data_IF_494654527596
#
_entry.id   IF_494654527596
#
_cell.length_a   1.000
_cell.length_b   1.000
_cell.length_c   1.000
_cell.angle_alpha   90.00
_cell.angle_beta   90.00
_cell.angle_gamma   90.00
#
_symmetry.space_group_name_H-M   'P 1'
#
loop_
_entity.id
_entity.type
_entity.pdbx_description
1 polymer ?
#
# COMPACT_ATOMS: atom_id res chain seq x y z
N UNK A 1 -21.01 13.49 12.02
CA UNK A 1 -19.55 13.44 11.65
C UNK A 1 -18.98 11.96 10.44
N UNK A 2 -18.82 12.65 9.56
CA UNK A 2 -18.41 11.50 8.42
C UNK A 2 -16.87 11.69 8.93
N UNK A 3 -16.26 10.13 8.58
CA UNK A 3 -14.59 9.55 8.31
C UNK A 3 -14.07 11.11 7.50
N UNK A 4 -13.03 11.47 8.27
CA UNK A 4 -12.04 11.63 6.67
C UNK A 4 -11.94 11.21 5.86
N UNK A 5 -12.27 11.16 4.88
CA UNK A 5 -12.03 10.36 3.75
C UNK A 5 -10.43 10.42 3.43
N UNK A 6 -9.58 8.93 3.47
CA UNK A 6 -8.16 9.56 2.73
C UNK A 6 -8.10 9.66 1.33
N UNK A 7 -8.45 11.14 1.46
CA UNK A 7 -7.95 11.52 -0.09
C UNK A 7 -6.66 11.72 -0.39
N UNK A 8 -6.63 11.24 -0.85
CA UNK A 8 -4.69 11.56 -1.54
C UNK A 8 -5.03 12.61 -2.01
N UNK A 9 -3.62 13.46 -1.04
CA UNK A 9 -3.21 14.70 -1.29
C UNK A 9 -2.44 14.50 -2.94
N UNK A 10 -2.76 14.77 -3.72
CA UNK A 10 -2.53 14.95 -5.06
C UNK A 10 -1.11 16.05 -5.02
N UNK A 11 0.30 15.29 -4.97
CA UNK A 11 1.09 16.54 -4.86
C UNK A 11 2.28 15.56 -4.46
N UNK A 12 2.29 14.63 -4.31
CA UNK A 12 3.91 14.23 -3.26
C UNK A 12 5.02 13.07 -4.30
N UNK A 13 4.54 13.52 -5.66
CA UNK A 13 4.95 12.70 -7.23
C UNK A 13 5.36 11.37 -6.83
N UNK A 14 4.35 10.52 -5.42
CA UNK A 14 4.53 9.24 -5.53
C UNK A 14 2.76 8.47 -6.18
N UNK A 15 2.71 7.41 -7.25
CA UNK A 15 1.46 7.43 -6.98
C UNK A 15 1.44 5.54 -7.56
N UNK A 16 0.79 4.40 -6.91
CA UNK A 16 0.72 3.08 -7.02
C UNK A 16 0.50 2.91 -8.86
N UNK A 17 1.15 2.17 -9.58
CA UNK A 17 0.66 1.77 -10.97
C UNK A 17 0.41 0.52 -10.63
N UNK A 18 0.51 -0.57 -9.51
CA UNK A 18 -0.35 -1.38 -9.37
C UNK A 18 -0.05 -2.69 -8.18
N UNK A 19 -1.32 -2.90 -7.53
CA UNK A 19 -1.04 -4.28 -6.51
C UNK A 19 -1.68 -5.38 -6.53
N UNK A 20 -1.29 -6.35 -6.61
CA UNK A 20 -2.18 -7.53 -6.50
C UNK A 20 -1.76 -8.21 -5.59
N UNK A 21 -2.77 -9.34 -5.07
CA UNK A 21 -2.21 -10.53 -4.37
C UNK A 21 -1.51 -11.47 -5.26
N UNK A 22 -0.82 -12.00 -4.47
CA UNK A 22 0.14 -13.21 -4.56
C UNK A 22 0.13 -14.66 -4.12
N UNK A 23 -0.11 -15.08 -4.43
CA UNK A 23 -0.63 -16.80 -3.30
C UNK A 23 1.03 -17.01 -2.95
N UNK A 24 1.31 -17.59 -2.24
CA UNK A 24 2.46 -18.34 -1.73
C UNK A 24 2.86 -18.73 -0.34
N UNK A 25 3.79 -18.59 0.44
CA UNK A 25 4.36 -18.80 1.76
C UNK A 25 5.48 -18.03 2.17
N UNK A 26 5.61 -17.24 2.66
CA UNK A 26 4.31 -16.38 3.01
C UNK A 26 3.51 -15.52 1.77
N UNK A 27 2.01 -15.43 1.87
CA UNK A 27 1.08 -14.82 0.84
C UNK A 27 1.56 -13.53 0.86
N UNK A 28 1.51 -12.58 -0.39
CA UNK A 28 1.95 -11.46 -0.21
C UNK A 28 1.56 -10.55 -1.04
N UNK A 29 1.11 -9.25 -1.57
CA UNK A 29 0.59 -8.12 -2.40
C UNK A 29 1.92 -7.89 -2.70
N UNK A 30 1.96 -7.97 -4.24
CA UNK A 30 2.90 -7.43 -5.19
C UNK A 30 2.82 -6.03 -5.22
N UNK A 31 4.02 -5.01 -5.33
CA UNK A 31 2.79 -3.47 -5.82
C UNK A 31 4.16 -2.97 -6.51
N UNK A 32 3.75 -1.50 -7.11
CA UNK A 32 4.53 -0.97 -7.99
C UNK A 32 4.55 0.64 -7.71
N UNK A 33 5.19 1.43 -7.58
CA UNK A 33 4.76 2.42 -8.07
C UNK A 33 5.54 3.70 -9.02
N UNK A 34 5.13 5.14 -9.44
CA UNK A 34 6.07 5.68 -9.68
C UNK A 34 6.56 6.78 -8.90
N UNK A 35 7.44 7.24 -9.02
CA UNK A 35 8.09 7.72 -8.24
C UNK A 35 8.58 9.72 -8.75
N UNK A 36 9.22 10.61 -8.38
CA UNK A 36 9.38 11.94 -8.90
C UNK A 36 10.87 12.79 -8.17
N UNK A 37 11.37 13.28 -8.76
CA UNK A 37 12.34 13.58 -7.19
C UNK A 37 12.03 14.56 -6.30
N UNK A 38 10.98 15.30 -6.27
CA UNK A 38 10.12 15.71 -5.51
C UNK A 38 9.54 14.58 -4.43
N UNK A 39 9.96 13.08 -4.88
CA UNK A 39 8.82 11.95 -3.64
C UNK A 39 10.25 12.21 -2.09
N UNK A 40 8.96 11.50 -1.15
CA UNK A 40 9.69 11.40 -0.49
C UNK A 40 10.52 10.00 -0.06
N UNK A 41 11.65 9.88 0.64
CA UNK A 41 13.06 9.17 1.06
C UNK A 41 12.49 7.96 1.12
N UNK A 42 11.35 7.67 2.31
CA UNK A 42 10.88 6.74 2.30
C UNK A 42 8.72 6.73 2.16
N UNK A 43 8.51 5.67 2.41
CA UNK A 43 7.11 5.74 3.12
C UNK A 43 6.74 4.22 3.38
N UNK A 44 5.67 4.15 4.35
CA UNK A 44 5.07 3.00 4.99
C UNK A 44 4.01 2.42 3.89
N UNK A 45 4.15 1.45 4.40
CA UNK A 45 2.91 0.66 3.14
C UNK A 45 1.47 0.21 4.39
N UNK A 46 0.53 0.27 3.88
CA UNK A 46 -0.26 -0.30 4.53
C UNK A 46 -1.68 -0.77 3.74
N UNK A 47 -2.60 -1.40 3.95
CA UNK A 47 -3.88 -1.32 3.46
C UNK A 47 -5.18 -1.14 4.79
N UNK A 48 -6.22 -0.89 4.09
CA UNK A 48 -7.16 -0.18 4.21
C UNK A 48 -8.61 -1.29 4.05
N UNK A 49 -9.15 -2.02 4.68
CA UNK A 49 -10.05 -2.59 4.47
C UNK A 49 -11.50 -2.15 3.72
N UNK A 50 -11.87 -1.77 2.64
CA UNK A 50 -13.03 -1.23 2.40
C UNK A 50 -14.13 -1.00 2.77
N UNK A 51 -14.64 -1.72 3.93
CA UNK A 51 -15.57 -1.88 4.72
C UNK A 51 -15.75 -0.68 5.89
N UNK A 52 -14.62 -1.21 6.36
CA UNK A 52 -14.66 -0.42 7.99
C UNK A 52 -13.79 0.11 8.09
N UNK A 53 -13.11 0.33 6.75
CA UNK A 53 -12.14 1.97 6.66
C UNK A 53 -10.89 1.25 7.96
N UNK A 54 -10.60 0.21 8.59
CA UNK A 54 -9.63 -0.67 8.96
C UNK A 54 -8.47 -0.19 8.59
N UNK A 55 -7.11 0.78 8.95
CA UNK A 55 -6.08 0.33 8.77
C UNK A 55 -5.41 -0.16 9.33
N UNK A 56 -4.22 -1.01 8.39
CA UNK A 56 -3.54 -1.80 9.00
C UNK A 56 -1.76 -1.84 8.62
N UNK A 57 -1.20 -1.57 9.05
CA UNK A 57 0.50 -1.07 9.17
C UNK A 57 0.86 -3.08 8.56
N UNK A 58 1.97 -2.50 7.16
CA UNK A 58 2.17 -3.97 6.71
C UNK A 58 3.71 -3.75 6.35
N UNK A 59 4.30 -2.54 6.80
CA UNK A 59 6.33 -2.17 6.30
C UNK A 59 6.12 -0.58 6.55
N UNK A 60 6.91 -0.36 7.37
CA UNK A 60 6.93 1.07 7.99
C UNK A 60 7.69 1.76 7.62
N UNK A 61 9.19 1.21 6.59
CA UNK A 61 10.53 1.98 6.10
C UNK A 61 10.65 1.29 5.12
N UNK A 62 10.08 1.95 3.67
CA UNK A 62 10.56 1.39 1.86
C UNK A 62 10.76 2.31 1.88
N UNK A 63 12.31 2.37 1.26
CA UNK A 63 12.71 3.07 0.06
C UNK A 63 12.27 3.45 -0.87
N UNK A 64 11.93 4.60 -1.31
CA UNK A 64 11.14 5.17 -2.36
C UNK A 64 12.22 4.88 -4.13
N UNK A 65 13.17 5.04 -4.03
CA UNK A 65 14.04 4.90 -4.68
C UNK A 65 15.13 3.30 -4.57
N UNK A 66 15.58 2.83 -5.64
CA UNK A 66 16.33 1.49 -5.51
C UNK A 66 15.55 0.08 -5.62
N UNK A 67 14.30 0.36 -5.65
CA UNK A 67 13.44 -1.19 -5.65
C UNK A 67 13.02 -0.98 -7.30
N UNK A 68 13.85 -0.56 -8.18
CA UNK A 68 13.81 -0.41 -9.80
C UNK A 68 14.17 0.86 -10.31
N UNK A 69 14.45 1.29 -11.32
CA UNK A 69 15.03 2.11 -12.51
C UNK A 69 14.04 3.02 -12.94
N UNK A 70 14.67 4.22 -13.70
CA UNK A 70 13.55 4.90 -14.59
C UNK A 70 12.48 6.04 -13.77
N UNK A 71 12.19 6.18 -12.45
CA UNK A 71 10.93 6.63 -11.87
C UNK A 71 10.33 5.87 -11.54
N UNK A 72 10.66 4.31 -11.42
CA UNK A 72 9.37 3.20 -11.11
C UNK A 72 10.65 2.50 -9.99
N UNK A 73 9.64 1.95 -9.05
CA UNK A 73 9.82 1.23 -8.18
C UNK A 73 8.95 -0.13 -7.92
N UNK A 74 9.18 -1.15 -7.31
CA UNK A 74 8.59 -2.55 -7.21
C UNK A 74 8.65 -3.09 -5.89
N UNK A 75 7.77 -3.92 -5.48
CA UNK A 75 7.99 -5.02 -4.36
C UNK A 75 7.16 -5.78 -3.40
N UNK A 76 6.83 -6.43 -2.66
CA UNK A 76 6.17 -7.59 -1.97
C UNK A 76 6.12 -7.26 -0.44
N UNK A 77 4.87 -7.14 -0.05
CA UNK A 77 4.77 -7.46 1.39
C UNK A 77 4.04 -7.99 1.57
N UNK A 78 3.94 -9.18 2.70
CA UNK A 78 3.48 -9.73 3.41
C UNK A 78 2.10 -9.54 3.69
N UNK A 79 0.83 -10.59 3.40
CA UNK A 79 0.02 -10.38 3.72
C UNK A 79 -0.41 -11.08 5.23
N UNK A 80 0.39 -11.77 5.28
CA UNK A 80 -0.36 -13.14 6.31
C UNK A 80 -1.21 -12.56 7.68
N UNK A 81 -1.02 -11.53 8.21
CA UNK A 81 -2.38 -10.75 9.12
C UNK A 81 -3.64 -11.23 8.79
N UNK A 82 -3.81 -10.86 7.52
CA UNK A 82 -5.25 -11.73 7.15
C UNK A 82 -5.65 -12.88 6.88
N UNK A 83 -4.94 -13.71 7.21
CA UNK A 83 -5.34 -15.04 7.02
C UNK A 83 -6.54 -15.08 7.88
N UNK A 84 -7.14 -14.94 8.53
CA UNK A 84 -8.42 -15.18 9.18
C UNK A 84 -9.15 -13.70 9.03
N UNK A 85 -9.16 -13.04 8.10
CA UNK A 85 -9.86 -11.43 7.51
C UNK A 85 -9.79 -11.40 5.92
N UNK A 86 -10.59 -12.16 5.13
CA UNK A 86 -10.95 -11.93 4.03
C UNK A 86 -11.58 -10.95 3.92
N UNK A 87 -11.42 -10.25 2.64
CA UNK A 87 -12.51 -8.87 2.45
C UNK A 87 -11.53 -8.28 0.84
N UNK A 88 -12.39 -7.26 0.79
CA UNK A 88 -12.16 -6.06 0.06
C UNK A 88 -10.91 -5.16 0.84
N UNK A 89 -10.08 -4.98 0.11
CA UNK A 89 -8.62 -4.33 0.45
C UNK A 89 -8.28 -3.09 -0.30
N UNK A 90 -8.06 -1.65 0.03
CA UNK A 90 -6.94 -0.73 -1.03
C UNK A 90 -5.41 -0.87 -0.02
N UNK A 91 -4.23 -1.01 -1.35
CA UNK A 91 -3.40 -1.03 -0.41
C UNK A 91 -2.78 0.74 -0.58
N UNK A 92 -2.22 1.17 0.76
CA UNK A 92 -1.60 2.65 0.79
C UNK A 92 -0.64 2.74 0.93
N UNK A 93 0.47 3.85 0.78
CA UNK A 93 1.31 4.49 1.08
C UNK A 93 1.27 5.84 1.75
N UNK A 94 2.05 5.48 2.70
CA UNK A 94 1.83 6.87 3.67
C UNK A 94 2.96 7.17 4.03
N UNK A 95 3.16 8.56 4.90
CA UNK A 95 3.89 9.07 5.48
C UNK A 95 4.75 7.78 6.62
N UNK A 96 6.21 7.97 7.09
CA UNK A 96 6.50 6.96 8.17
C UNK A 96 6.43 7.86 8.97
N UNK A 97 6.13 9.25 9.76
CA UNK A 97 5.89 9.80 10.68
C UNK A 97 4.66 10.08 11.22
N UNK A 98 3.28 10.14 9.89
CA UNK A 98 2.51 10.03 10.00
C UNK A 98 1.56 9.23 8.95
N UNK A 99 1.20 8.23 9.55
CA UNK A 99 0.35 7.28 8.82
C UNK A 99 -0.79 7.85 8.27
N UNK A 100 -1.52 8.89 8.57
CA UNK A 100 -2.59 9.48 8.37
C UNK A 100 -2.52 10.25 6.80
N UNK A 101 -1.40 10.60 6.53
CA UNK A 101 -0.41 11.24 5.49
C UNK A 101 -0.52 10.42 4.17
N UNK A 102 -2.06 10.20 3.58
CA UNK A 102 -1.53 9.16 2.46
C UNK A 102 -0.94 9.82 1.30
N UNK A 103 0.21 9.37 0.70
CA UNK A 103 1.02 9.54 -0.79
C UNK A 103 0.12 9.08 -1.90
N UNK A 104 -0.20 7.81 -1.79
CA UNK A 104 -0.34 7.34 -2.54
C UNK A 104 -1.97 6.12 -2.46
N UNK A 105 -2.67 5.86 -3.02
CA UNK A 105 -3.84 4.37 -2.99
C UNK A 105 -3.75 3.46 -4.45
N UNK A 106 -4.30 2.54 -4.15
CA UNK A 106 -4.30 1.51 -5.25
C UNK A 106 -5.54 1.12 -5.57
N UNK A 107 -5.97 0.46 -7.19
CA UNK A 107 -7.14 0.07 -6.83
C UNK A 107 -7.21 -0.73 -5.74
N UNK A 108 -8.78 -1.62 -5.49
CA UNK A 108 -9.10 -2.34 -4.90
C UNK A 108 -8.64 -3.42 -5.17
N UNK A 109 -8.37 -4.65 -4.25
CA UNK A 109 -8.14 -6.02 -4.43
C UNK A 109 -9.05 -6.79 -3.32
N UNK A 110 -9.21 -8.06 -3.78
CA UNK A 110 -9.88 -9.12 -3.28
C UNK A 110 -8.73 -10.00 -2.52
N UNK A 111 -8.72 -10.04 -1.33
CA UNK A 111 -8.62 -10.79 -0.16
C UNK A 111 -9.28 -12.76 -0.28
N UNK A 112 -8.82 -13.34 -0.33
CA UNK A 112 -9.61 -14.72 -0.33
C UNK A 112 -9.35 -15.58 0.60
N UNK A 113 -10.05 -16.15 1.74
CA UNK A 113 -9.69 -17.20 2.55
C UNK A 113 -8.46 -18.35 1.88
N UNK A 114 -8.76 -18.87 0.56
CA UNK A 114 -8.00 -19.42 -0.18
C UNK A 114 -6.53 -19.21 -1.04
N UNK A 115 -6.77 -17.61 -0.56
CA UNK A 115 -5.16 -17.31 -1.01
C UNK A 115 -4.03 -17.22 -0.14
N UNK A 116 -4.49 -18.18 1.10
CA UNK A 116 -3.71 -18.58 2.19
C UNK A 116 -3.43 -20.43 2.34
#
# INVERSE_FOLDING_TARGET
MAPSSFAARAGNGLSITSAAVKKGKPTVVKYSWKFHDNSPKHFAVGIVEVSSHEFILLDHEVKTRGHGGNGKGKDTVSIEVLEHHPGKYVLVLVDTDDFDIVFATSKAFQVKKSDF
#
